data_IF_262069174276
#
_entry.id   IF_262069174276
#
_cell.length_a   1.000
_cell.length_b   1.000
_cell.length_c   1.000
_cell.angle_alpha   90.00
_cell.angle_beta   90.00
_cell.angle_gamma   90.00
#
_symmetry.space_group_name_H-M   'P 1'
#
loop_
_entity.id
_entity.type
_entity.pdbx_description
1 polymer ?
#
# COMPACT_ATOMS: atom_id res chain seq x y z
N UNK A 1 13.61 7.77 -0.06
CA UNK A 1 12.91 6.61 -1.04
C UNK A 1 13.34 5.49 -1.98
N UNK A 2 14.00 5.84 -2.74
CA UNK A 2 15.01 4.46 -3.46
C UNK A 2 15.38 3.50 -2.84
N UNK A 3 15.65 4.34 -1.91
CA UNK A 3 17.00 3.38 -1.10
C UNK A 3 16.41 2.52 0.21
N UNK A 4 15.05 3.15 0.72
CA UNK A 4 14.07 2.17 1.18
C UNK A 4 13.37 1.18 0.18
N UNK A 5 13.37 0.92 -0.76
CA UNK A 5 13.10 0.05 -1.53
C UNK A 5 13.74 -1.29 -1.85
N UNK A 6 13.41 -2.44 -1.37
CA UNK A 6 14.02 -3.45 -0.89
C UNK A 6 12.95 -4.91 -2.21
N UNK A 7 13.09 -4.93 -3.04
CA UNK A 7 12.38 -5.74 -3.86
C UNK A 7 12.96 -6.57 -4.06
N UNK A 8 12.20 -8.03 -3.93
CA UNK A 8 12.21 -9.23 -3.79
C UNK A 8 11.52 -10.10 -4.81
N UNK A 9 11.90 -10.24 -6.62
CA UNK A 9 11.49 -10.92 -7.55
C UNK A 9 11.39 -12.66 -6.87
N UNK A 10 12.03 -13.18 -6.21
CA UNK A 10 12.23 -14.99 -6.06
C UNK A 10 12.38 -15.23 -4.77
N UNK A 11 12.22 -16.58 -4.89
CA UNK A 11 12.09 -17.22 -3.40
C UNK A 11 13.77 -17.44 -3.01
N UNK A 12 14.79 -17.46 -4.19
CA UNK A 12 16.05 -17.54 -3.85
C UNK A 12 16.82 -16.05 -3.37
N UNK A 13 16.22 -15.24 -4.12
CA UNK A 13 16.51 -14.04 -3.37
C UNK A 13 15.89 -13.52 -1.39
N UNK A 14 14.84 -14.04 -1.34
CA UNK A 14 14.26 -13.69 -0.39
C UNK A 14 14.50 -14.87 0.70
N UNK A 15 15.07 -15.73 0.38
CA UNK A 15 15.98 -16.62 1.25
C UNK A 15 17.16 -16.10 1.90
N UNK A 16 17.92 -15.50 0.89
CA UNK A 16 19.08 -15.04 0.57
C UNK A 16 19.12 -13.46 1.74
N UNK A 17 17.72 -12.59 1.60
CA UNK A 17 17.80 -11.57 2.30
C UNK A 17 16.70 -11.56 3.97
N UNK A 18 16.53 -12.93 4.12
CA UNK A 18 15.74 -13.17 5.53
C UNK A 18 14.22 -13.04 4.80
N UNK A 19 14.06 -12.36 4.02
CA UNK A 19 12.48 -11.72 3.16
C UNK A 19 11.40 -12.92 3.62
N UNK A 20 10.26 -12.74 4.09
CA UNK A 20 8.94 -13.68 3.61
C UNK A 20 8.86 -13.62 2.16
N UNK A 21 8.66 -15.34 1.93
CA UNK A 21 8.27 -15.37 0.46
C UNK A 21 6.82 -16.33 0.42
N UNK A 22 5.71 -16.31 0.00
CA UNK A 22 5.07 -17.27 0.00
C UNK A 22 4.68 -17.77 -1.73
N UNK A 23 4.60 -19.06 -1.58
CA UNK A 23 4.75 -19.58 -3.14
C UNK A 23 2.90 -19.98 -4.06
N UNK A 24 3.00 -19.36 -4.71
CA UNK A 24 1.62 -19.27 -5.54
C UNK A 24 0.68 -18.12 -5.06
N UNK A 25 1.41 -16.93 -4.29
CA UNK A 25 1.15 -15.63 -3.52
C UNK A 25 2.33 -14.51 -4.87
N UNK A 26 3.38 -15.32 -4.62
CA UNK A 26 5.18 -13.93 -4.83
C UNK A 26 5.52 -14.16 -6.26
N UNK A 27 4.55 -15.23 -7.49
CA UNK A 27 5.35 -15.40 -8.50
C UNK A 27 4.62 -14.47 -9.74
N UNK A 28 3.39 -13.66 -9.39
CA UNK A 28 3.18 -13.45 -10.60
C UNK A 28 2.90 -11.63 -10.70
N UNK A 29 3.02 -11.08 -9.65
CA UNK A 29 3.23 -9.59 -9.37
C UNK A 29 4.62 -8.76 -9.81
N UNK A 30 5.92 -9.10 -9.37
CA UNK A 30 7.33 -8.91 -8.87
C UNK A 30 7.72 -8.44 -9.76
N UNK A 31 7.07 -8.15 -11.17
CA UNK A 31 7.78 -7.83 -12.16
C UNK A 31 8.13 -6.00 -12.29
N UNK A 32 7.56 -5.81 -11.53
CA UNK A 32 7.37 -3.92 -10.90
C UNK A 32 8.96 -3.51 -10.88
N UNK A 33 9.35 -2.35 -11.38
CA UNK A 33 10.80 -1.86 -10.88
C UNK A 33 10.57 -0.09 -10.57
N UNK A 34 9.26 -0.01 -10.55
CA UNK A 34 8.90 1.57 -10.22
C UNK A 34 8.54 1.33 -8.67
N UNK A 35 8.33 0.89 -8.09
CA UNK A 35 7.78 0.66 -6.57
C UNK A 35 8.06 1.32 -5.50
N UNK A 36 9.36 1.80 -5.76
CA UNK A 36 10.15 2.55 -4.69
C UNK A 36 9.61 4.14 -5.42
N UNK A 37 8.65 4.78 -6.49
CA UNK A 37 8.20 5.46 -6.59
C UNK A 37 6.59 6.00 -5.93
N UNK A 38 6.22 4.47 -6.00
CA UNK A 38 4.88 4.27 -5.03
C UNK A 38 4.74 4.88 -3.15
N UNK A 39 6.02 4.42 -2.91
CA UNK A 39 6.26 4.63 -1.33
C UNK A 39 6.01 6.17 -1.11
N UNK A 40 6.08 6.84 -2.38
CA UNK A 40 5.72 8.55 -2.43
C UNK A 40 4.39 8.91 -1.44
N UNK A 41 3.28 7.77 -1.26
CA UNK A 41 1.96 7.71 -1.15
C UNK A 41 1.93 7.77 0.51
N UNK A 42 2.66 7.52 0.80
CA UNK A 42 3.07 7.33 2.47
C UNK A 42 3.07 8.55 2.89
N UNK A 43 3.35 9.77 2.30
CA UNK A 43 3.56 10.91 3.06
C UNK A 43 2.35 11.37 2.88
N UNK A 44 0.99 10.82 2.78
CA UNK A 44 -0.44 11.42 2.90
C UNK A 44 -0.81 11.22 4.15
N UNK A 45 0.13 10.32 5.26
CA UNK A 45 -0.14 9.84 6.55
C UNK A 45 0.53 11.10 7.69
N UNK A 46 1.70 11.94 6.80
CA UNK A 46 2.12 13.07 7.49
C UNK A 46 1.14 14.24 7.61
N UNK A 47 0.73 14.59 6.01
CA UNK A 47 -0.66 15.65 6.25
C UNK A 47 -1.75 15.90 7.18
N UNK A 48 -0.86 15.91 8.73
CA UNK A 48 -1.90 15.84 9.66
C UNK A 48 -3.05 17.29 10.14
N UNK A 49 -2.72 18.13 9.33
CA UNK A 49 -3.69 19.28 9.04
C UNK A 49 -5.24 18.72 8.56
N UNK A 50 -5.26 18.21 8.56
CA UNK A 50 -6.77 17.47 7.66
C UNK A 50 -6.77 16.26 8.35
N UNK A 51 -8.30 15.78 8.52
CA UNK A 51 -9.27 14.43 9.37
C UNK A 51 -9.00 13.23 8.55
N UNK A 52 -9.32 13.65 7.32
CA UNK A 52 -8.80 12.73 6.35
C UNK A 52 -7.92 13.07 4.78
N UNK A 53 -7.86 12.14 4.46
CA UNK A 53 -6.53 12.67 2.73
C UNK A 53 -7.09 11.47 2.27
N UNK A 54 -7.78 12.23 0.76
CA UNK A 54 -8.37 11.11 -0.47
C UNK A 54 -7.16 11.54 -1.27
N UNK A 55 -6.70 10.13 -1.69
CA UNK A 55 -5.50 9.84 -1.97
C UNK A 55 -5.38 8.99 -3.19
N UNK A 56 -5.17 9.78 -4.61
CA UNK A 56 -5.76 8.89 -5.73
C UNK A 56 -4.38 8.62 -6.67
N UNK A 57 -4.05 7.87 -7.32
CA UNK A 57 -3.53 7.70 -8.53
C UNK A 57 -3.94 8.55 -10.21
N UNK A 58 -2.74 9.38 -10.66
CA UNK A 58 -2.64 10.45 -11.94
C UNK A 58 -3.37 9.40 -12.69
N UNK A 59 -3.79 8.16 -12.96
CA UNK A 59 -4.26 7.35 -13.70
C UNK A 59 -5.89 7.19 -13.59
N UNK A 60 -6.40 7.74 -12.81
CA UNK A 60 -7.46 7.60 -12.39
C UNK A 60 -8.65 8.83 -13.00
N UNK A 61 -9.60 8.18 -13.41
CA UNK A 61 -10.26 9.15 -14.04
C UNK A 61 -12.12 8.54 -13.41
N UNK A 62 -12.34 10.37 -12.89
CA UNK A 62 -13.40 10.10 -11.92
C UNK A 62 -15.04 10.64 -13.22
N UNK A 63 -15.63 9.69 -13.03
CA UNK A 63 -17.09 9.36 -13.74
C UNK A 63 -18.04 10.24 -13.38
N UNK A 64 -17.79 10.77 -11.69
CA UNK A 64 -18.87 11.82 -11.09
C UNK A 64 -18.04 12.43 -10.44
N UNK A 65 -19.36 12.97 -9.59
CA UNK A 65 -18.59 13.66 -8.12
C UNK A 65 -18.42 13.00 -6.86
N UNK A 66 -17.46 12.01 -6.82
CA UNK A 66 -17.13 11.47 -5.49
C UNK A 66 -17.86 11.94 -4.09
N UNK A 67 -17.83 13.01 -3.70
CA UNK A 67 -18.03 14.04 -2.86
C UNK A 67 -18.91 13.09 -1.47
N UNK A 68 -19.54 13.22 -2.25
CA UNK A 68 -21.03 12.61 -0.91
C UNK A 68 -20.21 10.98 -0.45
N UNK A 69 -19.74 10.60 -1.08
CA UNK A 69 -19.53 8.96 -0.61
C UNK A 69 -18.05 9.38 0.39
N UNK A 70 -17.21 10.00 -0.17
CA UNK A 70 -16.47 10.37 0.69
C UNK A 70 -16.19 10.98 2.38
N UNK A 71 -17.31 11.67 2.10
CA UNK A 71 -17.66 12.48 3.52
C UNK A 71 -18.39 11.21 4.33
N UNK A 72 -19.27 9.87 3.71
CA UNK A 72 -20.16 9.24 4.12
C UNK A 72 -19.18 8.38 4.83
N UNK A 73 -18.22 7.72 4.06
CA UNK A 73 -16.84 7.05 4.63
C UNK A 73 -15.78 8.13 5.56
N UNK A 74 -15.94 9.37 5.27
CA UNK A 74 -15.14 9.85 6.31
C UNK A 74 -15.77 9.88 7.75
N UNK A 75 -16.72 9.68 7.91
CA UNK A 75 -17.61 9.32 9.60
C UNK A 75 -17.27 8.27 9.88
N UNK A 76 -16.68 7.07 9.45
CA UNK A 76 -16.54 5.86 9.82
C UNK A 76 -14.81 5.67 10.49
N UNK A 77 -14.97 5.25 11.44
CA UNK A 77 -13.69 5.64 12.44
C UNK A 77 -12.20 4.69 12.28
N UNK A 78 -12.69 3.66 10.85
CA UNK A 78 -11.61 3.42 10.25
C UNK A 78 -10.24 4.26 10.24
N UNK A 79 -9.32 3.95 9.95
CA UNK A 79 -7.75 4.77 9.51
C UNK A 79 -7.66 4.57 8.14
N UNK A 80 -7.99 3.77 7.10
CA UNK A 80 -8.01 3.85 6.03
C UNK A 80 -8.80 2.95 5.15
N UNK A 81 -9.56 3.48 4.42
CA UNK A 81 -10.93 3.08 3.06
C UNK A 81 -9.96 2.70 1.73
N UNK A 82 -9.97 1.20 1.55
CA UNK A 82 -9.43 0.80 0.11
C UNK A 82 -10.34 0.01 -0.64
N UNK A 83 -10.45 0.32 -1.72
CA UNK A 83 -11.08 -0.94 -2.47
C UNK A 83 -10.17 -2.29 -2.72
N UNK A 84 -10.93 -3.60 -2.32
CA UNK A 84 -10.44 -4.98 -2.29
C UNK A 84 -10.16 -5.46 -3.72
N UNK A 85 -9.23 -5.66 -4.05
CA UNK A 85 -8.90 -6.92 -5.21
C UNK A 85 -8.53 -7.98 -5.11
N UNK A 86 -8.78 -9.15 -5.96
CA UNK A 86 -8.26 -9.98 -6.05
C UNK A 86 -7.15 -10.04 -6.94
N UNK A 87 -7.65 -9.81 -8.10
CA UNK A 87 -6.30 -10.11 -9.12
C UNK A 87 -6.42 -11.15 -9.91
N UNK A 88 -4.90 -11.55 -9.73
CA UNK A 88 -4.57 -12.92 -10.34
C UNK A 88 -4.10 -13.76 -9.12
N UNK A 89 -4.17 -13.33 -7.63
CA UNK A 89 -3.78 -14.60 -6.73
C UNK A 89 -4.76 -14.76 -5.94
N UNK A 90 -4.80 -15.68 -5.29
CA UNK A 90 -5.36 -16.80 -4.24
C UNK A 90 -6.08 -16.42 -3.27
N UNK A 91 -5.88 -14.92 -3.18
CA UNK A 91 -6.39 -14.17 -1.94
C UNK A 91 -6.94 -12.92 -2.45
N UNK A 92 -7.95 -12.20 -1.55
CA UNK A 92 -8.35 -10.97 -1.63
C UNK A 92 -7.33 -10.26 -0.84
N UNK A 93 -7.07 -9.14 -1.57
CA UNK A 93 -6.22 -8.07 -0.88
C UNK A 93 -6.68 -6.72 -1.80
N UNK A 94 -5.97 -5.68 -1.28
CA UNK A 94 -6.34 -4.17 -1.46
C UNK A 94 -5.56 -3.51 -2.47
N UNK A 95 -6.67 -2.62 -3.52
CA UNK A 95 -6.46 -1.88 -4.69
C UNK A 95 -5.85 -0.32 -3.92
N UNK A 96 -4.67 0.61 -3.67
CA UNK A 96 -4.13 1.98 -3.44
C UNK A 96 -4.27 2.58 -4.87
N UNK A 97 -5.18 2.40 -5.48
CA UNK A 97 -5.71 3.20 -6.63
C UNK A 97 -6.04 4.47 -6.20
N UNK A 98 -7.24 4.63 -5.37
CA UNK A 98 -8.09 5.18 -4.56
C UNK A 98 -7.65 4.66 -2.85
N UNK A 99 -8.28 5.67 -2.10
CA UNK A 99 -7.82 5.28 -0.90
C UNK A 99 -7.98 6.66 0.05
N UNK A 100 -9.01 6.60 0.85
CA UNK A 100 -9.19 7.55 2.33
C UNK A 100 -8.30 7.07 3.36
N UNK A 101 -7.65 7.91 3.91
CA UNK A 101 -6.90 7.77 5.39
C UNK A 101 -7.42 8.55 5.60
N UNK A 102 -6.63 8.63 7.55
CA UNK A 102 -6.72 9.44 8.45
C UNK A 102 -5.35 9.22 8.79
N UNK A 103 -4.77 11.17 8.62
CA UNK A 103 -3.47 10.98 8.75
C UNK A 103 -3.00 11.00 10.43
N UNK A 104 -1.98 10.66 10.19
CA UNK A 104 -0.84 10.26 11.75
C UNK A 104 0.24 9.79 11.36
N UNK A 105 1.23 10.93 12.15
CA UNK A 105 2.70 10.75 12.15
C UNK A 105 3.12 9.71 12.76
N UNK A 106 2.32 8.71 13.72
CA UNK A 106 2.90 7.39 13.68
C UNK A 106 2.48 6.40 13.09
N UNK A 107 1.87 6.33 12.22
CA UNK A 107 0.84 5.28 10.61
C UNK A 107 2.44 5.45 10.10
N UNK A 108 2.64 6.80 9.67
CA UNK A 108 3.71 7.08 8.98
C UNK A 108 4.86 6.69 8.64
N UNK A 109 5.46 6.62 10.24
CA UNK A 109 6.64 6.28 10.53
C UNK A 109 6.70 4.73 10.87
N UNK A 110 5.58 4.31 10.93
CA UNK A 110 5.58 2.60 11.10
C UNK A 110 5.78 2.16 9.51
N UNK A 111 4.98 2.96 8.56
CA UNK A 111 5.07 2.28 7.71
C UNK A 111 6.41 2.37 6.37
N UNK A 112 7.35 3.55 6.85
CA UNK A 112 8.36 3.96 6.27
C UNK A 112 9.18 3.21 7.14
N UNK A 113 9.10 2.45 8.20
CA UNK A 113 10.10 1.66 9.09
C UNK A 113 9.54 0.18 8.29
N UNK A 114 8.57 -0.19 8.04
CA UNK A 114 8.19 -1.18 7.82
C UNK A 114 8.71 -1.75 6.14
N UNK A 115 8.55 -0.72 5.13
CA UNK A 115 9.41 -0.64 4.03
C UNK A 115 10.25 -0.89 3.44
N UNK A 116 11.28 0.02 5.14
CA UNK A 116 13.03 -0.55 4.90
C UNK A 116 13.51 -1.34 5.60
N UNK A 117 12.87 -1.76 6.09
CA UNK A 117 12.96 -3.41 7.23
C UNK A 117 12.82 -4.16 6.09
N UNK A 118 11.81 -4.26 5.66
CA UNK A 118 11.51 -5.30 4.28
C UNK A 118 10.11 -6.19 4.96
N UNK A 119 9.71 -5.66 6.01
CA UNK A 119 8.88 -6.18 6.54
C UNK A 119 7.20 -6.25 6.09
N UNK A 120 6.59 -7.26 5.03
CA UNK A 120 6.12 -7.34 4.30
C UNK A 120 6.04 -8.90 3.13
N UNK A 121 5.41 -9.10 2.86
CA UNK A 121 4.96 -10.14 1.99
C UNK A 121 5.18 -9.40 0.30
N UNK A 122 6.00 -9.66 -0.39
CA UNK A 122 6.03 -9.05 -1.82
C UNK A 122 5.18 -9.44 -2.90
N UNK A 123 4.18 -8.64 -3.04
CA UNK A 123 3.26 -9.40 -4.21
C UNK A 123 3.69 -7.93 -5.88
N UNK A 124 3.78 -7.26 -5.13
CA UNK A 124 3.71 -6.08 -6.33
C UNK A 124 4.97 -4.96 -6.26
N UNK A 125 5.97 -5.48 -5.47
CA UNK A 125 6.84 -4.55 -4.96
C UNK A 125 7.07 -3.54 -4.47
N UNK A 126 5.56 -2.55 -4.20
CA UNK A 126 4.87 -1.25 -3.99
C UNK A 126 4.64 -1.01 -2.53
N UNK A 127 4.27 -0.50 -2.33
CA UNK A 127 3.48 0.49 -1.12
C UNK A 127 1.96 -0.42 -0.80
N UNK A 128 1.51 -1.09 -2.12
CA UNK A 128 0.55 -2.05 -2.03
C UNK A 128 0.83 -2.89 -0.89
N UNK A 129 2.12 -3.84 -0.88
CA UNK A 129 2.22 -5.30 -0.25
C UNK A 129 2.62 -4.28 1.29
N UNK A 130 3.20 -3.01 1.40
CA UNK A 130 3.65 -2.32 2.81
C UNK A 130 1.90 -2.23 3.32
N UNK A 131 1.19 -1.46 2.49
CA UNK A 131 -0.39 -0.91 3.26
C UNK A 131 -0.99 -2.64 3.81
N UNK A 132 -1.11 -3.25 2.67
CA UNK A 132 -1.99 -4.96 3.24
C UNK A 132 -1.26 -5.74 4.14
N UNK A 133 -0.09 -6.06 4.61
CA UNK A 133 0.68 -6.16 5.80
C UNK A 133 0.80 -5.56 6.91
N UNK A 134 0.64 -3.69 6.95
CA UNK A 134 0.42 -3.22 8.23
C UNK A 134 -1.37 -3.01 8.37
N UNK A 135 -2.53 -3.18 7.95
CA UNK A 135 -3.78 -3.11 7.97
C UNK A 135 -4.26 -4.45 8.02
N UNK A 136 -3.69 -5.86 8.10
CA UNK A 136 -4.15 -6.87 7.88
C UNK A 136 -4.66 -7.74 9.01
N UNK A 137 -4.52 -6.20 10.22
CA UNK A 137 -5.06 -7.43 11.75
C UNK A 137 -6.42 -7.19 12.12
#
# INVERSE_FOLDING_TARGET
>A
VKSWWKPVNNHKMAAKLGRIWVDGVNSDGCGRRDGWTTLFKFFAWNVTGYDRVFVVDMDVTFLGNPEQQLQDLARNPVGLHVEHQQGKREYVGISVHAMLLRPSQKVFAELVQKAVAGDYVPYTNGEQDVLEWYFRN
#
